data_IF_832832055566
#
_entry.id   IF_832832055566
#
_cell.length_a   1.000
_cell.length_b   1.000
_cell.length_c   1.000
_cell.angle_alpha   90.00
_cell.angle_beta   90.00
_cell.angle_gamma   90.00
#
_symmetry.space_group_name_H-M   'P 1'
#
loop_
_entity.id
_entity.type
_entity.pdbx_description
1 polymer ?
#
# COMPACT_ATOMS: atom_id res chain seq x y z
N UNK A 1 -15.89 19.88 -9.71
CA UNK A 1 -16.34 18.78 -10.64
C UNK A 1 -16.73 17.52 -10.24
N UNK A 2 -16.19 16.94 -9.23
CA UNK A 2 -16.18 15.47 -8.68
C UNK A 2 -17.98 15.59 -8.35
N UNK A 3 -19.06 15.93 -7.66
CA UNK A 3 -20.50 16.25 -7.45
C UNK A 3 -20.87 16.24 -8.80
N UNK A 4 -20.24 16.12 -9.95
CA UNK A 4 -21.19 16.40 -11.10
C UNK A 4 -21.28 15.00 -11.62
N UNK A 5 -19.89 14.04 -11.58
CA UNK A 5 -20.23 13.06 -11.76
C UNK A 5 -21.03 12.22 -10.87
N UNK A 6 -21.55 12.23 -9.95
CA UNK A 6 -22.31 11.63 -9.47
C UNK A 6 -24.09 11.55 -10.07
N UNK A 7 -23.87 10.26 -10.69
CA UNK A 7 -25.09 9.85 -11.82
C UNK A 7 -26.41 10.74 -11.16
N UNK A 8 -26.71 11.02 -11.82
CA UNK A 8 -28.33 11.56 -11.02
C UNK A 8 -29.46 9.88 -11.77
N UNK A 9 -30.33 9.66 -10.48
CA UNK A 9 -30.20 8.27 -10.22
C UNK A 9 -31.71 8.10 -11.57
N UNK A 10 -32.25 9.40 -12.09
CA UNK A 10 -33.02 9.26 -13.75
C UNK A 10 -32.20 9.23 -14.74
N UNK A 11 -30.87 9.78 -14.90
CA UNK A 11 -30.40 10.18 -16.40
C UNK A 11 -29.45 9.03 -16.88
N UNK A 12 -29.44 7.99 -16.81
CA UNK A 12 -28.21 7.22 -16.85
C UNK A 12 -28.35 5.95 -17.57
N UNK A 13 -28.44 5.90 -19.52
CA UNK A 13 -28.23 4.58 -20.38
C UNK A 13 -27.90 3.67 -20.21
N UNK A 14 -26.93 3.62 -19.85
CA UNK A 14 -25.97 2.51 -19.19
C UNK A 14 -25.38 2.01 -17.93
N UNK A 15 -25.43 2.94 -16.69
CA UNK A 15 -25.63 2.83 -15.09
C UNK A 15 -27.15 2.30 -14.84
N UNK A 16 -28.41 2.33 -15.49
CA UNK A 16 -29.15 1.81 -14.69
C UNK A 16 -29.03 0.28 -14.40
N UNK A 17 -28.64 -0.29 -15.44
CA UNK A 17 -28.52 -1.69 -15.72
C UNK A 17 -27.55 -1.74 -14.11
N UNK A 18 -26.62 -1.13 -14.28
CA UNK A 18 -25.69 -0.99 -12.34
C UNK A 18 -26.14 -1.10 -11.24
N UNK A 19 -26.94 0.68 -11.39
CA UNK A 19 -27.84 1.01 -10.26
C UNK A 19 -28.82 -0.49 -9.91
N UNK A 20 -29.65 -1.00 -11.21
CA UNK A 20 -30.52 -1.88 -10.95
C UNK A 20 -30.06 -3.45 -10.09
N UNK A 21 -28.56 -3.27 -10.36
CA UNK A 21 -27.47 -4.86 -9.97
C UNK A 21 -27.46 -4.24 -8.62
N UNK A 22 -26.99 -3.12 -8.42
CA UNK A 22 -26.58 -2.63 -6.75
C UNK A 22 -28.12 -2.36 -5.74
N UNK A 23 -29.14 -1.64 -6.14
CA UNK A 23 -30.33 -2.34 -5.59
C UNK A 23 -30.84 -3.39 -4.99
N UNK A 24 -30.63 -4.87 -6.20
CA UNK A 24 -31.42 -5.92 -5.78
C UNK A 24 -30.04 -6.18 -4.71
N UNK A 25 -28.92 -6.03 -4.80
CA UNK A 25 -27.72 -6.57 -3.74
C UNK A 25 -28.49 -5.83 -2.69
N UNK A 26 -28.60 -5.01 -2.36
CA UNK A 26 -28.91 -4.03 -0.93
C UNK A 26 -29.75 -4.72 -0.19
N UNK A 27 -30.67 -5.55 -1.09
CA UNK A 27 -32.43 -5.63 -0.93
C UNK A 27 -32.37 -7.24 -0.17
N UNK A 28 -31.29 -7.58 -0.62
CA UNK A 28 -30.84 -9.12 -0.24
C UNK A 28 -30.73 -9.33 1.24
N UNK A 29 -31.09 -10.25 1.61
CA UNK A 29 -30.96 -10.56 3.06
C UNK A 29 -29.74 -12.01 3.28
N UNK A 30 -30.04 -12.29 2.25
CA UNK A 30 -29.03 -13.63 1.97
C UNK A 30 -28.46 -13.93 0.54
N UNK A 31 -27.63 -15.14 0.48
CA UNK A 31 -26.79 -15.26 -0.60
C UNK A 31 -26.55 -14.21 -1.23
N UNK A 32 -25.77 -13.01 -0.68
CA UNK A 32 -25.22 -11.98 -1.10
C UNK A 32 -24.45 -12.25 -2.33
N UNK A 33 -24.28 -11.71 -3.65
CA UNK A 33 -23.20 -11.51 -4.28
C UNK A 33 -21.89 -11.53 -4.23
N UNK A 34 -21.13 -12.14 -4.76
CA UNK A 34 -19.32 -11.67 -3.54
C UNK A 34 -18.98 -10.43 -4.47
N UNK A 35 -17.71 -10.13 -4.09
CA UNK A 35 -17.57 -8.76 -3.98
C UNK A 35 -17.42 -8.69 -5.34
N UNK A 36 -16.25 -9.68 -5.66
CA UNK A 36 -15.72 -9.76 -6.94
C UNK A 36 -16.49 -9.92 -8.50
N UNK A 37 -17.62 -10.80 -8.50
CA UNK A 37 -18.55 -10.44 -9.08
C UNK A 37 -19.12 -9.15 -9.27
N UNK A 38 -19.78 -8.47 -7.99
CA UNK A 38 -19.87 -7.34 -7.88
C UNK A 38 -19.34 -5.94 -8.41
N UNK A 39 -18.05 -6.36 -8.32
CA UNK A 39 -17.55 -5.17 -8.85
C UNK A 39 -17.08 -5.46 -10.66
N UNK A 40 -17.06 -6.60 -10.99
CA UNK A 40 -17.71 -7.17 -12.74
C UNK A 40 -18.52 -6.36 -13.04
N UNK A 41 -19.85 -6.28 -12.41
CA UNK A 41 -21.26 -6.12 -12.44
C UNK A 41 -21.07 -4.35 -12.59
N UNK A 42 -20.37 -3.92 -11.93
CA UNK A 42 -20.88 -2.37 -11.51
C UNK A 42 -19.99 -1.66 -11.93
N UNK A 43 -18.79 -1.56 -12.30
CA UNK A 43 -17.31 -0.86 -12.44
C UNK A 43 -17.94 0.11 -12.92
N UNK A 44 -18.96 0.77 -13.30
CA UNK A 44 -18.72 2.71 -13.44
C UNK A 44 -18.99 3.13 -12.38
N UNK A 45 -20.24 2.44 -12.11
CA UNK A 45 -21.05 3.01 -10.77
C UNK A 45 -20.12 3.21 -9.22
N UNK A 46 -19.46 1.68 -9.60
CA UNK A 46 -18.45 2.05 -8.28
C UNK A 46 -17.27 3.14 -7.86
N UNK A 47 -16.52 2.93 -9.65
CA UNK A 47 -15.70 4.46 -9.48
C UNK A 47 -16.17 5.73 -9.54
N UNK A 48 -17.59 6.00 -10.01
CA UNK A 48 -18.54 7.34 -9.88
C UNK A 48 -18.64 7.66 -8.32
N UNK A 49 -19.36 6.83 -7.71
CA UNK A 49 -19.00 7.20 -5.89
C UNK A 49 -18.52 7.02 -5.02
N UNK A 50 -16.79 6.22 -5.49
CA UNK A 50 -15.56 5.91 -4.66
C UNK A 50 -14.45 5.94 -6.02
N UNK A 51 -14.12 7.19 -6.33
CA UNK A 51 -12.87 7.61 -7.45
C UNK A 51 -11.37 7.17 -6.82
N UNK A 52 -11.65 6.55 -5.98
CA UNK A 52 -10.46 6.26 -4.72
C UNK A 52 -10.55 4.80 -3.95
N UNK A 53 -9.44 4.08 -4.25
CA UNK A 53 -9.69 2.63 -3.73
C UNK A 53 -7.88 2.51 -3.13
N UNK A 54 -8.31 1.50 -1.61
CA UNK A 54 -7.08 1.35 -0.83
C UNK A 54 -7.56 0.21 -0.49
N UNK A 55 -6.31 -0.61 -1.48
CA UNK A 55 -5.90 -2.48 -1.56
C UNK A 55 -4.77 -2.21 -1.45
N UNK A 56 -4.58 -3.93 -0.73
CA UNK A 56 -3.06 -4.33 -0.97
C UNK A 56 -3.09 -4.70 -2.81
N UNK A 57 -2.14 -4.95 -2.97
CA UNK A 57 -1.86 -5.27 -4.74
C UNK A 57 -2.27 -6.28 -4.94
N UNK A 58 -2.19 -7.73 -3.92
CA UNK A 58 -2.65 -8.84 -4.33
C UNK A 58 -4.63 -8.31 -4.26
N UNK A 59 -4.99 -7.54 -3.35
CA UNK A 59 -6.63 -7.39 -3.20
C UNK A 59 -6.77 -7.07 -4.97
N UNK A 60 -5.62 -5.81 -5.22
CA UNK A 60 -6.25 -5.53 -6.88
C UNK A 60 -6.15 -6.33 -7.69
N UNK A 61 -5.58 -7.44 -7.74
CA UNK A 61 -5.61 -8.66 -8.46
C UNK A 61 -6.54 -9.27 -8.59
N UNK A 62 -7.26 -9.90 -7.28
CA UNK A 62 -8.51 -10.51 -7.12
C UNK A 62 -9.33 -9.92 -7.42
N UNK A 63 -9.58 -8.99 -7.05
CA UNK A 63 -11.33 -8.18 -6.76
C UNK A 63 -11.53 -7.01 -7.83
N UNK A 64 -10.58 -6.40 -8.99
CA UNK A 64 -10.58 -5.71 -9.76
C UNK A 64 -10.19 -6.51 -11.44
N UNK A 65 -11.31 -6.66 -12.26
CA UNK A 65 -10.92 -6.74 -13.26
C UNK A 65 -10.08 -6.17 -14.01
N UNK A 66 -8.68 -6.12 -15.31
CA UNK A 66 -7.93 -5.02 -15.56
C UNK A 66 -7.99 -5.12 -17.03
N UNK A 67 -9.47 -5.07 -17.22
CA UNK A 67 -10.47 -4.46 -18.34
C UNK A 67 -11.24 -3.84 -18.14
N UNK A 68 -11.38 -3.57 -16.94
CA UNK A 68 -12.55 -2.78 -16.22
C UNK A 68 -12.78 -2.00 -15.74
N UNK A 69 -11.05 -1.62 -15.09
CA UNK A 69 -10.77 -1.00 -14.41
C UNK A 69 -9.24 -0.02 -14.52
N UNK A 70 -9.24 1.27 -15.15
CA UNK A 70 -8.17 2.37 -15.38
C UNK A 70 -8.11 2.92 -14.60
N UNK A 71 -7.41 3.75 -13.79
CA UNK A 71 -7.19 4.79 -12.79
C UNK A 71 -6.11 5.50 -13.97
N UNK A 72 -6.50 6.94 -13.14
CA UNK A 72 -5.52 7.73 -13.95
C UNK A 72 -3.97 8.17 -13.28
N UNK A 73 -3.97 7.19 -11.96
CA UNK A 73 -3.02 7.40 -10.66
C UNK A 73 -2.95 6.04 -9.63
N UNK A 74 -1.93 5.55 -9.60
CA UNK A 74 -1.64 4.17 -8.96
C UNK A 74 -0.44 4.98 -8.06
N UNK A 75 -0.98 4.92 -6.48
CA UNK A 75 0.11 5.14 -5.14
C UNK A 75 0.56 3.93 -4.92
N UNK A 76 1.80 3.77 -4.68
CA UNK A 76 2.24 2.31 -3.77
C UNK A 76 2.37 3.39 -2.55
N UNK A 77 2.56 2.87 -1.12
CA UNK A 77 2.56 3.21 0.20
C UNK A 77 3.58 2.36 0.43
N UNK A 78 4.49 2.45 1.50
CA UNK A 78 5.36 1.44 2.19
C UNK A 78 6.32 0.63 1.29
N UNK A 79 6.39 1.00 -0.07
CA UNK A 79 6.87 -0.05 -1.68
C UNK A 79 8.05 -0.59 -0.99
N UNK A 80 8.99 -0.32 0.14
CA UNK A 80 9.72 -1.16 0.73
C UNK A 80 9.64 -2.44 0.73
N UNK A 81 8.51 -2.81 1.13
CA UNK A 81 7.79 -3.73 1.86
C UNK A 81 6.86 -4.72 0.30
N UNK A 82 6.91 -4.38 -0.75
CA UNK A 82 5.90 -5.04 -1.75
C UNK A 82 6.85 -5.39 -2.81
N UNK A 83 7.11 -6.37 -3.47
CA UNK A 83 7.53 -7.52 -3.69
C UNK A 83 6.90 -6.91 -5.41
N UNK A 84 7.79 -6.67 -6.27
CA UNK A 84 8.08 -6.43 -7.43
C UNK A 84 6.52 -7.14 -8.51
N UNK A 85 6.59 -8.46 -8.39
CA UNK A 85 5.74 -9.25 -8.71
C UNK A 85 4.34 -9.05 -8.42
N UNK A 86 4.08 -8.71 -7.46
CA UNK A 86 2.68 -8.21 -6.26
C UNK A 86 2.19 -7.05 -6.87
N UNK A 87 2.89 -6.05 -7.35
CA UNK A 87 2.97 -4.82 -8.03
C UNK A 87 2.55 -4.61 -9.25
N UNK A 88 2.97 -5.78 -9.90
CA UNK A 88 2.41 -5.26 -11.37
C UNK A 88 1.11 -5.32 -11.88
N UNK A 89 0.09 -6.17 -11.09
CA UNK A 89 -0.87 -6.25 -11.16
C UNK A 89 -1.77 -4.88 -10.87
N UNK A 90 -1.44 -4.06 -10.07
CA UNK A 90 -1.75 -2.98 -9.86
C UNK A 90 -1.39 -1.82 -10.63
N UNK A 91 -0.04 -1.51 -11.30
CA UNK A 91 0.47 -1.01 -11.91
C UNK A 91 -0.43 -1.03 -13.29
N UNK A 92 -0.43 -2.34 -13.82
CA UNK A 92 -1.32 -2.27 -15.68
C UNK A 92 -2.52 -1.47 -15.15
N UNK A 93 -2.99 -1.25 -14.00
CA UNK A 93 -4.53 -1.14 -14.57
C UNK A 93 -4.33 0.84 -14.00
N UNK A 94 -3.33 1.33 -13.96
CA UNK A 94 -2.74 2.99 -14.00
C UNK A 94 -1.99 3.48 -15.37
N UNK A 95 -2.37 4.40 -15.55
CA UNK A 95 -1.97 5.58 -16.14
C UNK A 95 -0.43 5.91 -15.81
N UNK A 96 -0.88 6.48 -14.72
CA UNK A 96 0.89 7.01 -14.07
C UNK A 96 0.67 6.12 -12.71
N UNK A 97 2.96 6.46 -12.08
CA UNK A 97 2.39 5.59 -10.69
C UNK A 97 3.59 6.22 -9.70
N UNK A 98 2.85 6.34 -8.68
CA UNK A 98 4.09 6.83 -7.61
C UNK A 98 4.31 5.62 -6.35
N UNK A 99 5.58 5.42 -6.54
CA UNK A 99 5.89 4.80 -5.53
C UNK A 99 6.72 5.45 -4.51
N UNK A 100 6.06 5.58 -3.70
CA UNK A 100 6.15 5.73 -1.61
C UNK A 100 6.98 4.74 -1.02
N UNK A 101 8.19 5.11 -0.30
CA UNK A 101 9.02 4.25 0.73
C UNK A 101 10.03 4.58 1.22
N UNK A 102 11.25 3.65 2.05
CA UNK A 102 12.22 4.26 2.27
C UNK A 102 13.07 2.91 2.32
N UNK A 103 14.67 2.85 1.48
CA UNK A 103 15.06 1.36 1.04
C UNK A 103 15.88 1.39 2.79
N UNK A 104 15.80 2.69 3.72
CA UNK A 104 16.47 2.34 5.09
C UNK A 104 15.41 1.58 6.54
N UNK A 105 14.44 1.40 5.87
CA UNK A 105 13.34 0.63 6.52
C UNK A 105 13.55 -0.88 6.05
N UNK A 106 12.67 -1.67 6.79
CA UNK A 106 12.43 -3.43 6.15
C UNK A 106 12.23 -3.86 4.72
N UNK A 107 13.24 -4.85 4.26
CA UNK A 107 12.64 -5.42 2.89
C UNK A 107 11.03 -6.30 2.90
N UNK A 108 10.77 -6.65 1.83
CA UNK A 108 9.29 -7.43 2.03
C UNK A 108 10.02 -9.23 2.97
N UNK A 109 9.28 -9.29 3.35
CA UNK A 109 9.33 -10.28 4.24
C UNK A 109 8.46 -11.53 3.99
N UNK A 110 9.11 -12.59 3.16
CA UNK A 110 8.34 -14.03 2.90
C UNK A 110 7.76 -15.02 4.26
N UNK A 111 7.75 -14.50 5.32
CA UNK A 111 7.34 -15.22 6.18
C UNK A 111 6.11 -15.14 6.16
N UNK A 112 4.99 -14.64 5.70
CA UNK A 112 3.57 -15.19 5.19
C UNK A 112 3.74 -15.75 3.63
N UNK A 113 4.52 -16.29 2.87
CA UNK A 113 4.27 -16.74 1.64
C UNK A 113 4.18 -18.12 2.02
N UNK A 114 5.13 -18.81 2.81
CA UNK A 114 5.25 -20.08 3.87
C UNK A 114 4.17 -20.63 4.43
N UNK A 115 3.32 -19.52 5.18
CA UNK A 115 1.76 -20.10 5.78
C UNK A 115 0.73 -20.23 4.86
N UNK A 116 0.83 -20.28 3.62
CA UNK A 116 -0.13 -20.71 2.62
C UNK A 116 0.45 -21.56 2.19
N UNK A 117 0.86 -22.18 2.00
CA UNK A 117 1.32 -23.45 1.41
C UNK A 117 1.87 -24.93 2.63
N UNK A 118 1.11 -24.44 3.62
CA UNK A 118 1.21 -25.83 4.74
C UNK A 118 0.06 -26.79 5.05
N UNK A 119 -1.21 -26.45 3.74
CA UNK A 119 -2.20 -27.48 3.87
C UNK A 119 -2.24 -28.67 3.43
N UNK A 120 -1.31 -28.86 2.39
CA UNK A 120 -1.15 -30.47 1.69
C UNK A 120 -0.05 -30.53 1.02
N UNK A 121 1.49 -30.81 1.55
CA UNK A 121 2.06 -31.45 1.27
C UNK A 121 2.85 -32.22 1.56
N UNK A 122 2.98 -33.29 2.34
CA UNK A 122 4.07 -33.83 3.11
C UNK A 122 5.64 -33.76 1.84
N UNK A 123 6.34 -33.19 1.51
CA UNK A 123 7.55 -33.81 1.00
C UNK A 123 8.79 -33.00 2.20
N UNK A 124 9.34 -33.91 2.18
CA UNK A 124 10.86 -33.92 2.85
C UNK A 124 11.76 -33.10 1.36
N UNK A 125 12.07 -31.77 1.56
CA UNK A 125 13.07 -31.49 0.77
C UNK A 125 13.56 -30.36 1.87
N UNK A 126 14.91 -30.46 2.45
CA UNK A 126 16.05 -29.31 2.46
C UNK A 126 16.03 -28.92 1.29
N UNK A 127 14.74 -27.61 1.47
CA UNK A 127 15.46 -26.23 -0.21
C UNK A 127 16.04 -25.85 1.05
N UNK A 128 17.89 -25.92 0.72
CA UNK A 128 18.71 -24.47 0.86
C UNK A 128 17.95 -23.75 0.26
N UNK A 129 18.04 -22.54 0.42
CA UNK A 129 17.05 -21.37 -0.49
C UNK A 129 18.41 -21.21 -0.50
N UNK A 130 19.08 -21.26 -1.47
CA UNK A 130 20.35 -20.45 -2.50
C UNK A 130 20.21 -18.95 -2.57
N UNK A 131 20.96 -18.33 -1.30
CA UNK A 131 21.25 -17.14 -1.11
C UNK A 131 22.43 -16.23 -2.64
N UNK A 132 22.29 -16.92 -3.50
CA UNK A 132 22.59 -16.98 -4.59
C UNK A 132 22.72 -15.90 -6.12
N UNK A 133 21.30 -15.85 -5.55
CA UNK A 133 20.97 -14.30 -6.69
C UNK A 133 21.28 -13.25 -6.62
N UNK A 134 22.60 -12.66 -6.57
CA UNK A 134 23.11 -11.03 -6.08
C UNK A 134 22.41 -10.22 -7.20
N UNK A 135 21.10 -10.35 -7.86
CA UNK A 135 21.05 -9.40 -8.62
C UNK A 135 19.11 -9.19 -8.73
N UNK A 136 18.73 -9.70 -7.84
CA UNK A 136 17.08 -9.20 -7.60
C UNK A 136 16.66 -7.99 -7.31
N UNK A 137 16.19 -7.08 -7.33
CA UNK A 137 15.94 -6.69 -6.46
C UNK A 137 14.83 -7.28 -5.73
N UNK A 138 14.98 -6.81 -4.39
CA UNK A 138 13.69 -7.22 -3.26
C UNK A 138 12.56 -6.77 -3.23
N UNK A 139 12.39 -5.52 -3.62
CA UNK A 139 11.10 -4.82 -3.54
C UNK A 139 10.95 -3.62 -4.91
N UNK A 140 9.81 -3.69 -5.03
CA UNK A 140 9.25 -2.30 -5.64
C UNK A 140 9.81 -1.66 -5.72
N UNK A 141 10.02 -0.89 -5.02
CA UNK A 141 11.02 0.39 -4.49
C UNK A 141 12.53 0.87 -4.76
N UNK A 142 12.91 -0.54 -4.72
CA UNK A 142 14.62 -0.64 -5.12
C UNK A 142 14.44 -0.98 -6.74
N UNK A 143 13.75 -1.46 -7.42
CA UNK A 143 13.57 -1.20 -8.59
C UNK A 143 13.31 0.03 -9.44
N UNK A 144 12.44 0.87 -8.77
CA UNK A 144 11.73 1.80 -8.84
C UNK A 144 12.78 2.83 -8.59
N UNK A 145 13.74 2.72 -8.00
CA UNK A 145 14.64 4.33 -7.77
C UNK A 145 15.75 3.83 -9.20
N UNK A 146 15.85 3.01 -9.42
CA UNK A 146 16.61 2.50 -10.31
C UNK A 146 16.26 3.10 -11.72
N UNK A 147 15.14 2.92 -11.99
CA UNK A 147 14.72 3.48 -13.11
C UNK A 147 13.68 4.73 -13.75
N UNK A 148 13.60 5.43 -12.15
CA UNK A 148 12.75 6.48 -12.19
C UNK A 148 13.33 7.43 -11.71
N UNK A 149 12.64 8.80 -11.80
CA UNK A 149 13.07 10.23 -10.99
C UNK A 149 13.05 9.87 -9.42
N UNK A 150 13.95 9.85 -8.71
CA UNK A 150 13.59 10.30 -7.21
C UNK A 150 13.39 11.58 -6.68
N UNK A 151 12.53 11.65 -5.29
CA UNK A 151 12.31 13.31 -4.71
C UNK A 151 12.48 12.31 -3.33
N UNK A 152 13.16 13.38 -2.84
CA UNK A 152 13.04 13.10 -0.75
C UNK A 152 12.22 13.85 -0.44
N UNK A 153 11.13 13.07 0.68
CA UNK A 153 10.58 13.91 1.43
C UNK A 153 11.65 14.41 2.59
N UNK A 154 11.83 15.45 3.04
CA UNK A 154 12.61 15.92 4.08
C UNK A 154 12.06 16.12 5.63
N UNK A 155 10.95 16.38 5.56
CA UNK A 155 9.87 17.08 6.36
C UNK A 155 9.72 15.90 7.26
N UNK A 156 10.20 16.14 8.81
CA UNK A 156 9.39 14.37 9.34
C UNK A 156 8.63 15.50 10.56
N UNK A 157 7.51 14.89 10.60
CA UNK A 157 6.15 15.36 11.69
C UNK A 157 5.60 14.64 13.11
N UNK A 158 6.39 13.48 12.31
CA UNK A 158 5.37 12.35 13.27
C UNK A 158 5.69 12.24 14.56
N UNK A 159 6.93 12.37 14.85
CA UNK A 159 7.99 12.70 16.20
C UNK A 159 7.58 13.44 17.01
N UNK A 160 6.65 13.27 18.60
CA UNK A 160 6.37 14.56 19.44
C UNK A 160 7.34 15.32 19.97
N UNK A 161 8.64 14.45 20.07
CA UNK A 161 10.19 15.49 20.21
C UNK A 161 11.02 14.97 18.90
N UNK A 162 11.46 16.45 18.77
CA UNK A 162 12.99 16.42 18.09
C UNK A 162 13.84 14.61 18.52
N UNK A 163 13.96 14.78 19.54
CA UNK A 163 15.22 13.68 19.90
C UNK A 163 15.01 12.10 19.54
N UNK A 164 13.39 11.83 19.60
CA UNK A 164 13.18 10.77 18.72
C UNK A 164 13.24 10.44 17.64
N UNK A 165 14.06 11.32 16.80
CA UNK A 165 14.17 11.15 15.63
C UNK A 165 15.67 11.49 15.68
N UNK A 166 16.40 12.06 16.41
CA UNK A 166 17.88 12.56 16.43
C UNK A 166 18.54 11.31 16.31
N UNK A 167 19.08 10.20 16.42
CA UNK A 167 19.47 9.14 16.09
C UNK A 167 19.68 8.55 15.01
N UNK A 168 18.18 8.43 14.77
CA UNK A 168 18.16 8.01 13.26
C UNK A 168 18.36 8.85 12.05
N UNK A 169 18.05 10.34 12.33
CA UNK A 169 18.53 11.32 11.40
C UNK A 169 20.03 11.09 11.43
N UNK A 170 20.71 11.47 12.07
CA UNK A 170 22.62 11.11 12.45
C UNK A 170 22.94 10.10 11.71
N UNK A 171 22.52 8.85 12.12
CA UNK A 171 22.80 7.52 11.84
C UNK A 171 22.32 6.65 10.39
N UNK A 172 21.34 7.31 10.16
CA UNK A 172 20.38 6.36 9.07
C UNK A 172 20.48 7.42 7.74
N UNK A 173 19.80 8.54 8.27
CA UNK A 173 19.25 9.73 7.27
C UNK A 173 20.19 10.91 6.83
N UNK A 174 21.37 10.92 7.34
CA UNK A 174 22.86 11.53 7.25
C UNK A 174 22.67 13.03 7.69
N UNK A 175 21.44 13.14 8.50
CA UNK A 175 21.10 14.39 9.10
C UNK A 175 20.39 15.15 8.05
N UNK A 176 19.83 14.88 7.15
CA UNK A 176 19.01 15.36 6.06
C UNK A 176 17.14 15.68 6.45
N UNK A 177 16.91 15.37 7.55
CA UNK A 177 15.48 15.74 7.92
C UNK A 177 15.48 16.71 8.80
N UNK A 178 14.19 17.49 8.46
CA UNK A 178 13.87 18.75 9.26
C UNK A 178 12.82 18.07 9.80
N UNK A 179 13.09 18.52 11.40
CA UNK A 179 12.19 18.42 12.68
C UNK A 179 11.56 19.88 12.82
N UNK A 180 10.17 19.96 13.21
CA UNK A 180 9.96 20.84 13.96
C UNK A 180 9.98 21.04 15.50
N UNK A 181 10.75 22.30 15.80
CA UNK A 181 11.28 22.36 16.78
C UNK A 181 10.17 22.27 17.94
N UNK A 182 10.47 21.51 18.99
CA UNK A 182 9.31 21.12 19.95
C UNK A 182 8.88 22.56 20.80
N UNK A 183 8.01 23.04 21.49
CA UNK A 183 7.75 23.74 22.57
C UNK A 183 7.93 23.49 23.87
N UNK A 184 7.97 22.33 24.09
CA UNK A 184 8.26 21.64 25.36
C UNK A 184 9.43 21.01 25.38
N UNK A 185 10.58 21.38 24.55
CA UNK A 185 11.96 20.80 24.44
C UNK A 185 12.24 21.20 26.19
N UNK A 186 12.02 21.88 26.98
CA UNK A 186 12.75 21.68 28.36
C UNK A 186 11.26 20.73 29.62
N UNK A 187 10.24 20.15 28.75
CA UNK A 187 9.77 19.62 29.32
C UNK A 187 9.83 17.96 30.46
N UNK A 188 9.70 18.24 31.53
CA UNK A 188 9.68 16.73 32.39
C UNK A 188 9.07 15.56 31.53
N UNK A 189 9.49 14.82 31.14
CA UNK A 189 9.30 13.22 31.14
C UNK A 189 8.91 13.89 29.27
N UNK A 190 9.23 14.41 28.47
CA UNK A 190 9.67 14.58 27.07
C UNK A 190 11.36 14.55 26.78
N UNK A 191 11.24 13.28 25.30
CA UNK A 191 12.12 13.08 24.45
C UNK A 191 13.00 11.74 25.03
N UNK A 192 14.01 11.87 24.86
CA UNK A 192 14.93 10.74 25.42
C UNK A 192 15.82 10.74 26.55
N UNK A 193 15.58 10.12 27.47
CA UNK A 193 16.60 10.13 29.14
C UNK A 193 17.07 8.57 28.39
N UNK A 194 18.60 8.85 29.05
CA UNK A 194 19.74 7.92 29.36
C UNK A 194 19.20 6.90 30.89
N UNK A 195 19.06 6.01 31.42
CA UNK A 195 19.05 5.47 32.91
C UNK A 195 19.90 4.21 32.73
N UNK A 196 21.01 4.00 33.68
CA UNK A 196 21.99 3.02 33.72
C UNK A 196 21.37 2.17 34.51
N UNK A 197 21.00 1.17 34.26
CA UNK A 197 20.47 -0.12 35.20
C UNK A 197 21.99 -0.74 35.58
N UNK A 198 22.26 -0.90 36.84
CA UNK A 198 23.52 -1.64 37.38
C UNK A 198 23.99 -2.96 36.80
N UNK A 199 22.62 -3.56 37.12
CA UNK A 199 22.70 -5.00 36.54
C UNK A 199 22.08 -6.12 35.82
N UNK A 200 21.46 -5.00 35.31
CA UNK A 200 20.62 -5.63 34.03
C UNK A 200 21.15 -5.81 32.67
#
# INVERSE_FOLDING_TARGET
>A
RALSRIPDFNSINGARDEIAILKRELNKQRRLMPLRKLFMAIPNLITSLRPCFMMSPLSVSVFLEAQSYDFDLVIFDEASQVHTEDAIGAIMRGKQVIIVGDTKQLPPTSFFSTSINDEDFDVDSDVIVDDGDAGAYESILDEAVAILPERSLRWHYRSRHEHLIAFSNIKIYNNQLITFPSSTASAPDCGVEYVYVKDG
#
